data_IF_287449936414
#
_entry.id   IF_287449936414
#
_cell.length_a   1.000
_cell.length_b   1.000
_cell.length_c   1.000
_cell.angle_alpha   90.00
_cell.angle_beta   90.00
_cell.angle_gamma   90.00
#
_symmetry.space_group_name_H-M   'P 1'
#
loop_
_entity.id
_entity.type
_entity.pdbx_description
1 polymer ?
#
# COMPACT_ATOMS: atom_id res chain seq x y z
N UNK A 1 -14.05 8.63 32.26
CA UNK A 1 -13.69 7.22 31.39
C UNK A 1 -14.11 5.84 31.95
N UNK A 2 -14.97 5.33 31.12
CA UNK A 2 -15.48 3.93 31.59
C UNK A 2 -14.78 2.37 31.45
N UNK A 3 -13.35 2.27 32.73
CA UNK A 3 -12.53 1.46 31.71
C UNK A 3 -13.33 -0.26 31.38
N UNK A 4 -14.29 -0.54 32.10
CA UNK A 4 -15.51 -1.72 31.43
C UNK A 4 -15.39 -1.57 29.83
N UNK A 5 -15.81 -0.38 29.58
CA UNK A 5 -16.04 -0.17 28.19
C UNK A 5 -14.87 0.17 27.04
N UNK A 6 -13.90 0.45 27.98
CA UNK A 6 -12.22 0.81 26.92
C UNK A 6 -12.14 -0.36 26.68
N UNK A 7 -11.76 -1.66 27.98
CA UNK A 7 -11.49 -3.12 28.00
C UNK A 7 -12.56 -3.66 26.87
N UNK A 8 -13.33 -3.56 26.55
CA UNK A 8 -14.26 -4.23 26.01
C UNK A 8 -14.19 -3.93 24.69
N UNK A 9 -14.06 -2.90 24.35
CA UNK A 9 -13.92 -1.49 22.70
C UNK A 9 -12.40 -2.28 22.48
N UNK A 10 -11.47 -2.46 23.06
CA UNK A 10 -9.91 -2.90 23.00
C UNK A 10 -9.76 -4.54 22.21
N UNK A 11 -10.86 -4.96 23.17
CA UNK A 11 -10.74 -6.65 22.61
C UNK A 11 -10.47 -7.09 21.44
N UNK A 12 -11.60 -6.55 20.34
CA UNK A 12 -11.36 -7.28 19.23
C UNK A 12 -10.16 -7.01 18.35
N UNK A 13 -9.75 -5.26 18.68
CA UNK A 13 -8.17 -5.26 18.18
C UNK A 13 -7.00 -5.72 18.91
N UNK A 14 -7.10 -6.33 19.96
CA UNK A 14 -6.03 -7.04 20.59
C UNK A 14 -6.33 -8.17 19.90
N UNK A 15 -7.63 -9.07 20.20
CA UNK A 15 -7.50 -10.41 19.80
C UNK A 15 -6.93 -10.65 18.48
N UNK A 16 -7.15 -9.59 17.35
CA UNK A 16 -6.77 -9.78 15.92
C UNK A 16 -5.66 -9.39 15.93
N UNK A 17 -4.64 -9.16 16.91
CA UNK A 17 -3.59 -8.65 17.23
C UNK A 17 -2.30 -10.09 17.43
N UNK A 18 -3.51 -10.73 18.46
CA UNK A 18 -2.61 -12.00 19.19
C UNK A 18 -2.68 -12.68 18.51
N UNK A 19 -3.87 -12.87 17.59
CA UNK A 19 -4.37 -14.18 16.39
C UNK A 19 -3.09 -13.81 14.85
N UNK A 20 -2.49 -12.93 15.02
CA UNK A 20 -1.87 -12.78 13.49
C UNK A 20 -0.54 -12.98 14.14
N UNK A 21 0.09 -12.58 15.20
CA UNK A 21 1.28 -11.81 15.76
C UNK A 21 1.40 -13.72 16.48
N UNK A 22 1.02 -14.30 17.50
CA UNK A 22 0.86 -14.99 18.42
C UNK A 22 0.82 -16.20 18.03
N UNK A 23 -0.45 -16.17 17.94
CA UNK A 23 -1.12 -17.60 17.29
C UNK A 23 -0.95 -18.05 15.64
N UNK A 24 -0.49 -16.97 14.87
CA UNK A 24 0.25 -17.05 13.31
C UNK A 24 -0.85 -17.29 12.44
N UNK A 25 -2.39 -17.23 13.03
CA UNK A 25 -3.29 -17.63 11.93
C UNK A 25 -3.65 -16.90 10.98
N UNK A 26 -4.07 -17.66 10.14
CA UNK A 26 -4.38 -17.09 8.72
C UNK A 26 -5.42 -15.67 8.78
N UNK A 27 -4.74 -14.60 7.61
CA UNK A 27 -5.68 -13.38 8.32
C UNK A 27 -6.93 -12.99 7.92
N UNK A 28 -7.38 -14.01 6.93
CA UNK A 28 -8.96 -14.24 7.01
C UNK A 28 -9.18 -14.77 7.99
N UNK A 29 -9.01 -15.58 8.68
CA UNK A 29 -9.39 -16.49 10.19
C UNK A 29 -9.26 -15.58 10.81
N UNK A 30 -8.07 -14.22 10.75
CA UNK A 30 -7.73 -13.58 12.43
C UNK A 30 -9.16 -12.81 12.12
N UNK A 31 -9.37 -12.22 11.26
CA UNK A 31 -9.84 -11.24 10.89
C UNK A 31 -11.89 -11.20 11.17
N UNK A 32 -12.02 -12.68 10.27
CA UNK A 32 -13.50 -13.19 10.74
C UNK A 32 -13.42 -13.62 12.14
N UNK A 33 -12.87 -14.06 13.03
CA UNK A 33 -12.23 -14.50 14.50
C UNK A 33 -13.05 -13.21 15.36
N UNK A 34 -11.98 -11.45 14.91
CA UNK A 34 -12.37 -10.26 15.46
C UNK A 34 -13.81 -9.78 15.15
N UNK A 35 -14.13 -10.06 13.82
CA UNK A 35 -15.50 -9.42 13.25
C UNK A 35 -16.42 -10.24 14.57
N UNK A 36 -16.59 -10.98 14.52
CA UNK A 36 -17.46 -12.23 15.11
C UNK A 36 -17.77 -11.81 16.48
N UNK A 37 -16.20 -11.40 17.19
CA UNK A 37 -15.70 -11.01 18.75
C UNK A 37 -16.61 -9.62 18.66
N UNK A 38 -16.17 -8.42 17.69
CA UNK A 38 -16.80 -7.41 17.94
C UNK A 38 -18.70 -7.49 17.68
N UNK A 39 -19.24 -8.25 16.82
CA UNK A 39 -20.35 -8.48 16.47
C UNK A 39 -20.99 -8.72 18.23
N UNK A 40 -20.28 -10.03 18.89
CA UNK A 40 -20.79 -10.63 20.04
C UNK A 40 -21.06 -9.61 20.96
N UNK A 41 -19.90 -8.74 21.18
CA UNK A 41 -19.18 -7.40 22.23
C UNK A 41 -20.51 -6.69 21.91
N UNK A 42 -20.52 -6.31 20.55
CA UNK A 42 -21.71 -5.11 20.40
C UNK A 42 -23.20 -5.48 21.13
N UNK A 43 -23.70 -6.74 20.33
CA UNK A 43 -24.73 -6.94 21.11
C UNK A 43 -24.73 -7.39 22.36
N UNK A 44 -23.81 -7.78 22.83
CA UNK A 44 -23.99 -7.80 24.34
C UNK A 44 -23.96 -6.57 25.65
N UNK A 45 -22.90 -5.88 24.66
CA UNK A 45 -22.79 -4.26 25.91
C UNK A 45 -23.19 -2.98 25.60
N UNK A 46 -22.97 -2.97 24.11
CA UNK A 46 -23.30 -1.50 23.63
C UNK A 46 -24.74 -1.55 22.68
N UNK A 47 -25.39 -1.83 22.66
CA UNK A 47 -26.85 -2.42 22.29
C UNK A 47 -27.58 -0.65 22.16
N UNK A 48 -27.15 -0.04 22.97
CA UNK A 48 -27.99 1.57 22.81
C UNK A 48 -27.17 2.33 21.62
N UNK A 49 -25.75 2.04 21.60
CA UNK A 49 -25.48 2.34 20.05
C UNK A 49 -25.42 1.55 18.95
N UNK A 50 -25.76 0.92 19.31
CA UNK A 50 -25.89 -0.56 17.53
C UNK A 50 -27.00 -1.75 18.28
N UNK A 51 -28.39 -1.25 17.61
CA UNK A 51 -29.64 -1.76 18.55
C UNK A 51 -29.49 -3.14 17.61
N UNK A 52 -29.96 -4.51 17.86
CA UNK A 52 -29.84 -6.12 17.26
C UNK A 52 -30.59 -5.62 15.67
N UNK A 53 -31.64 -4.91 15.22
CA UNK A 53 -32.17 -4.52 14.17
C UNK A 53 -31.58 -3.81 13.04
N UNK A 54 -30.10 -3.06 13.33
CA UNK A 54 -29.33 -2.43 12.44
C UNK A 54 -27.72 -2.81 12.72
N UNK A 55 -27.89 -4.33 13.20
CA UNK A 55 -26.75 -5.06 12.80
C UNK A 55 -26.62 -6.36 11.44
N UNK A 56 -27.53 -6.27 10.75
CA UNK A 56 -27.61 -6.17 9.66
C UNK A 56 -27.46 -5.71 8.31
N UNK A 57 -27.92 -4.63 7.96
CA UNK A 57 -27.45 -3.57 7.79
C UNK A 57 -26.02 -3.07 7.67
N UNK A 58 -25.52 -2.86 8.90
CA UNK A 58 -24.33 -2.65 8.97
C UNK A 58 -23.22 -3.53 8.65
N UNK A 59 -23.60 -4.93 9.33
CA UNK A 59 -22.82 -5.99 8.40
C UNK A 59 -22.74 -6.15 6.49
N UNK A 60 -24.22 -5.69 5.98
CA UNK A 60 -24.35 -5.59 4.56
C UNK A 60 -23.34 -4.55 4.08
N UNK A 61 -23.73 -3.26 4.29
CA UNK A 61 -22.57 -2.18 4.47
C UNK A 61 -21.60 -2.62 4.03
N UNK A 62 -20.93 -3.22 5.14
CA UNK A 62 -19.15 -3.89 5.37
C UNK A 62 -19.03 -4.57 4.57
N UNK A 63 -19.59 -5.84 3.77
CA UNK A 63 -19.29 -6.59 2.57
C UNK A 63 -19.91 -5.80 1.40
N UNK A 64 -20.51 -5.14 1.15
CA UNK A 64 -20.94 -4.20 -0.26
C UNK A 64 -19.93 -3.41 -0.55
N UNK A 65 -19.49 -2.74 0.48
CA UNK A 65 -18.78 -1.63 0.20
C UNK A 65 -17.20 -2.85 -0.16
N UNK A 66 -16.95 -3.50 0.86
CA UNK A 66 -15.96 -4.35 0.68
C UNK A 66 -15.77 -5.13 -1.00
N UNK A 67 -16.70 -5.56 -1.48
CA UNK A 67 -16.89 -5.89 -2.84
C UNK A 67 -17.05 -4.68 -3.73
N UNK A 68 -17.66 -4.08 -3.59
CA UNK A 68 -17.55 -2.73 -4.68
C UNK A 68 -17.30 -1.84 -4.04
N UNK A 69 -16.14 -0.67 -3.66
CA UNK A 69 -15.55 -0.84 -4.94
C UNK A 69 -13.97 -1.80 -4.60
N UNK A 70 -13.34 -1.94 -3.49
CA UNK A 70 -12.58 -2.32 -3.49
C UNK A 70 -12.19 -3.65 -3.96
N UNK A 71 -12.64 -4.67 -3.82
CA UNK A 71 -12.11 -5.96 -3.96
C UNK A 71 -12.16 -5.83 -5.59
N UNK A 72 -12.96 -4.91 -6.08
CA UNK A 72 -13.11 -4.81 -7.99
C UNK A 72 -11.56 -4.50 -8.36
N UNK A 73 -11.08 -2.95 -7.76
CA UNK A 73 -10.23 -2.74 -8.08
C UNK A 73 -8.97 -3.80 -8.02
N UNK A 74 -9.04 -4.20 -6.96
CA UNK A 74 -7.77 -5.34 -6.26
C UNK A 74 -7.64 -6.35 -7.12
N UNK A 75 -9.12 -7.05 -7.82
CA UNK A 75 -8.92 -7.99 -8.92
C UNK A 75 -8.37 -7.49 -10.13
N UNK A 76 -9.28 -6.29 -10.83
CA UNK A 76 -8.94 -5.52 -12.09
C UNK A 76 -7.03 -5.21 -11.98
N UNK A 77 -6.50 -4.75 -11.21
CA UNK A 77 -5.05 -4.68 -10.82
C UNK A 77 -4.23 -5.87 -10.78
N UNK A 78 -4.69 -6.82 -10.38
CA UNK A 78 -3.95 -8.25 -9.92
C UNK A 78 -3.88 -8.59 -10.99
N UNK A 79 -5.33 -8.93 -11.89
CA UNK A 79 -5.94 -9.23 -13.11
C UNK A 79 -4.53 -9.05 -14.40
N UNK A 80 -4.33 -7.69 -14.78
CA UNK A 80 -3.52 -6.47 -15.86
C UNK A 80 -1.93 -7.52 -15.65
N UNK A 81 -1.61 -7.82 -14.28
CA UNK A 81 -0.35 -8.21 -13.61
C UNK A 81 0.06 -9.64 -14.47
N UNK A 82 -1.01 -10.61 -13.67
CA UNK A 82 -1.27 -11.66 -14.60
C UNK A 82 -1.18 -12.06 -16.23
N UNK A 83 -2.10 -10.95 -16.54
CA UNK A 83 -1.61 -10.63 -18.00
C UNK A 83 -0.51 -11.33 -18.97
N UNK A 84 0.00 -9.69 -17.87
CA UNK A 84 1.35 -9.52 -18.77
C UNK A 84 2.59 -11.01 -18.20
N UNK A 85 2.26 -11.31 -17.24
CA UNK A 85 2.83 -12.64 -16.89
C UNK A 85 2.94 -13.73 -17.97
N UNK A 86 1.13 -14.07 -18.06
CA UNK A 86 1.06 -14.89 -19.02
C UNK A 86 1.11 -14.90 -20.06
N UNK A 87 1.17 -13.99 -20.68
CA UNK A 87 1.97 -13.47 -22.10
C UNK A 87 3.38 -13.26 -22.10
N UNK A 88 4.24 -13.65 -21.11
CA UNK A 88 5.49 -13.35 -21.44
C UNK A 88 6.12 -12.12 -21.48
N UNK A 89 4.95 -10.88 -21.24
CA UNK A 89 5.62 -9.83 -21.43
C UNK A 89 6.76 -9.33 -20.00
N UNK A 90 6.04 -9.83 -19.53
CA UNK A 90 7.18 -9.61 -17.99
C UNK A 90 8.55 -9.46 -17.98
N UNK A 91 9.06 -11.20 -18.71
CA UNK A 91 10.27 -11.21 -19.07
C UNK A 91 10.76 -10.47 -20.14
N UNK A 92 10.11 -10.02 -20.54
CA UNK A 92 10.37 -8.93 -21.82
C UNK A 92 11.02 -7.38 -21.09
N UNK A 93 10.09 -7.29 -19.58
CA UNK A 93 10.62 -5.95 -19.15
C UNK A 93 11.59 -6.07 -17.96
N UNK A 94 11.51 -7.42 -17.72
CA UNK A 94 12.64 -7.69 -16.64
C UNK A 94 13.71 -7.99 -17.37
N UNK A 95 13.95 -8.04 -18.64
CA UNK A 95 14.78 -8.44 -19.57
C UNK A 95 15.80 -6.56 -20.02
N UNK A 96 14.47 -6.26 -20.31
CA UNK A 96 15.01 -4.56 -20.57
C UNK A 96 15.46 -3.64 -19.63
N UNK A 97 14.99 -3.82 -18.31
CA UNK A 97 15.53 -3.00 -16.87
C UNK A 97 16.71 -3.37 -16.63
N UNK A 98 16.85 -5.13 -16.50
CA UNK A 98 18.61 -5.88 -16.29
C UNK A 98 19.64 -5.24 -16.83
N UNK A 99 19.10 -4.85 -18.34
CA UNK A 99 20.29 -4.71 -19.44
C UNK A 99 20.51 -2.67 -19.63
N UNK A 100 19.99 -2.18 -18.48
CA UNK A 100 19.90 -0.83 -18.64
C UNK A 100 21.52 -0.13 -18.35
N UNK A 101 22.34 -0.92 -17.56
CA UNK A 101 23.31 -0.47 -16.60
C UNK A 101 24.17 -1.79 -15.87
N UNK A 102 25.50 -1.63 -16.47
CA UNK A 102 26.43 -2.62 -15.66
C UNK A 102 26.75 -2.68 -13.73
N UNK A 103 26.22 -1.04 -13.77
CA UNK A 103 26.56 -0.67 -12.14
C UNK A 103 25.52 -0.66 -10.96
N UNK A 104 25.28 -1.61 -10.20
CA UNK A 104 24.39 -2.16 -9.55
C UNK A 104 23.63 -1.40 -8.76
N UNK A 105 24.44 -0.36 -8.23
CA UNK A 105 23.54 0.64 -7.86
C UNK A 105 22.89 1.15 -8.54
N UNK A 106 22.97 1.44 -9.76
CA UNK A 106 22.05 1.93 -10.52
C UNK A 106 20.71 1.01 -11.18
N UNK A 107 20.82 -0.40 -11.14
CA UNK A 107 20.18 -1.32 -10.98
C UNK A 107 19.33 -1.13 -9.89
N UNK A 108 19.63 -1.50 -8.74
CA UNK A 108 19.08 -0.92 -7.39
C UNK A 108 17.72 0.15 -7.31
N UNK A 109 18.43 1.26 -7.70
CA UNK A 109 17.44 2.64 -8.02
C UNK A 109 16.07 2.48 -9.13
N UNK A 110 16.57 1.79 -10.48
CA UNK A 110 15.82 1.33 -11.29
C UNK A 110 14.66 0.14 -10.48
N UNK A 111 15.41 -0.63 -9.81
CA UNK A 111 14.40 -2.01 -9.84
C UNK A 111 13.82 -1.53 -8.52
N UNK A 112 14.52 -0.93 -7.83
CA UNK A 112 13.39 -1.03 -6.09
C UNK A 112 12.98 0.09 -6.31
N UNK A 113 13.32 1.63 -6.60
CA UNK A 113 13.19 2.37 -6.54
C UNK A 113 11.53 3.11 -7.95
N UNK A 114 12.50 2.76 -8.97
CA UNK A 114 11.48 2.92 -9.99
C UNK A 114 10.27 1.62 -9.94
N UNK A 115 10.88 0.21 -10.47
CA UNK A 115 10.11 -0.65 -10.94
C UNK A 115 9.39 -1.30 -9.62
N UNK A 116 9.49 -1.12 -8.33
CA UNK A 116 8.88 -1.48 -7.29
C UNK A 116 7.43 -0.56 -6.51
N UNK A 117 7.91 0.76 -7.05
CA UNK A 117 7.34 1.74 -6.82
C UNK A 117 6.08 1.58 -7.77
N UNK A 118 6.25 1.15 -8.87
CA UNK A 118 5.47 0.51 -10.07
C UNK A 118 4.51 -0.18 -9.65
N UNK A 119 5.33 -1.01 -9.43
CA UNK A 119 4.75 -2.50 -8.89
C UNK A 119 3.43 -2.36 -7.83
N UNK A 120 4.10 -1.47 -6.87
CA UNK A 120 3.03 -1.12 -5.42
C UNK A 120 1.31 -1.01 -5.94
N UNK A 121 1.92 0.39 -6.86
CA UNK A 121 1.16 1.21 -7.63
C UNK A 121 -0.05 0.34 -8.33
N UNK A 122 0.27 -0.23 -9.10
CA UNK A 122 -0.55 -1.08 -10.16
C UNK A 122 -1.19 -2.43 -9.59
N UNK A 123 -0.41 -2.89 -8.86
CA UNK A 123 -0.77 -4.32 -8.00
C UNK A 123 -1.02 -4.75 -6.41
N UNK A 124 0.13 -3.86 -5.74
CA UNK A 124 0.57 -4.27 -4.49
C UNK A 124 0.67 -5.66 -3.66
N UNK A 125 -0.23 -6.14 -3.02
CA UNK A 125 -0.04 -7.52 -1.88
C UNK A 125 1.05 -8.08 -2.30
N UNK A 126 2.38 -7.03 -1.76
CA UNK A 126 3.82 -7.25 -2.06
C UNK A 126 4.49 -8.05 -2.87
N UNK A 127 3.56 -7.74 -4.35
CA UNK A 127 4.28 -8.26 -5.90
C UNK A 127 5.88 -6.97 -5.39
N UNK A 128 5.45 -5.53 -4.88
CA UNK A 128 6.81 -4.95 -4.87
C UNK A 128 7.93 -4.90 -4.38
N UNK A 129 7.69 -5.70 -3.37
CA UNK A 129 8.62 -6.37 -2.66
C UNK A 129 9.56 -7.85 -3.61
N UNK A 130 8.38 -8.86 -3.46
CA UNK A 130 8.75 -10.11 -4.73
C UNK A 130 9.07 -10.05 -5.89
N UNK A 131 8.73 -9.26 -6.86
CA UNK A 131 9.03 -9.01 -7.89
C UNK A 131 10.65 -8.47 -7.96
N UNK A 132 11.07 -7.45 -7.34
CA UNK A 132 12.30 -6.62 -7.71
C UNK A 132 13.04 -7.59 -6.94
N UNK A 133 12.60 -8.11 -5.49
CA UNK A 133 14.00 -9.11 -4.91
C UNK A 133 14.45 -9.77 -5.72
N UNK A 134 13.68 -10.76 -6.19
CA UNK A 134 13.84 -12.27 -7.11
C UNK A 134 14.63 -11.61 -8.83
N UNK A 135 13.87 -9.93 -9.10
CA UNK A 135 14.87 -9.79 -10.17
C UNK A 135 16.22 -9.69 -9.56
N UNK A 136 16.81 -8.62 -8.30
CA UNK A 136 17.72 -8.18 -8.59
C UNK A 136 18.64 -9.59 -7.66
N UNK A 137 18.04 -10.67 -7.28
CA UNK A 137 18.72 -11.81 -7.02
C UNK A 137 19.31 -12.50 -8.32
N UNK A 138 18.24 -12.38 -9.15
CA UNK A 138 18.75 -13.04 -10.60
C UNK A 138 19.77 -12.09 -11.69
N UNK A 139 20.50 -11.12 -11.44
CA UNK A 139 21.63 -10.86 -11.67
C UNK A 139 22.92 -10.76 -10.11
N UNK A 140 21.98 -11.18 -9.61
CA UNK A 140 23.45 -11.42 -8.77
C UNK A 140 23.84 -10.86 -7.38
N UNK A 141 22.87 -9.71 -6.65
CA UNK A 141 22.96 -9.18 -5.76
C UNK A 141 22.56 -10.22 -4.55
N UNK A 142 23.09 -9.93 -3.07
CA UNK A 142 22.97 -10.85 -2.01
C UNK A 142 21.90 -10.88 -1.82
N UNK A 143 21.09 -12.08 -1.77
CA UNK A 143 19.63 -12.08 -1.62
C UNK A 143 18.38 -11.32 -0.38
N UNK A 144 19.51 -11.35 1.24
CA UNK A 144 19.08 -10.65 2.25
C UNK A 144 19.46 -9.18 2.08
N UNK A 145 20.22 -8.48 1.32
CA UNK A 145 20.25 -7.29 1.04
C UNK A 145 19.18 -6.80 -0.57
N UNK A 146 18.82 -7.10 -1.05
CA UNK A 146 17.73 -7.57 -2.24
C UNK A 146 16.07 -7.50 -1.59
N UNK A 147 16.23 -8.24 -0.70
CA UNK A 147 14.98 -8.17 0.28
C UNK A 147 14.78 -7.25 0.97
N UNK A 148 15.73 -6.53 1.49
CA UNK A 148 16.02 -5.51 2.62
C UNK A 148 15.75 -4.07 2.12
N UNK A 149 16.34 -3.90 0.83
CA UNK A 149 15.68 -2.49 -0.29
C UNK A 149 14.75 -2.63 -0.53
N UNK A 150 14.11 -3.67 -1.01
CA UNK A 150 12.61 -3.86 -1.45
C UNK A 150 12.07 -3.49 -0.14
N UNK A 151 11.93 -4.08 0.97
CA UNK A 151 11.11 -3.87 2.67
C UNK A 151 11.13 -2.24 2.64
N UNK A 152 12.49 -1.74 2.44
CA UNK A 152 12.49 -0.23 2.80
C UNK A 152 12.15 0.57 1.78
N UNK A 153 11.95 0.44 0.66
CA UNK A 153 11.71 0.80 -0.81
C UNK A 153 10.03 1.20 -0.28
N UNK A 154 9.29 0.03 -0.04
CA UNK A 154 7.55 -0.07 0.18
C UNK A 154 7.19 0.57 1.09
N UNK A 155 8.02 1.48 1.81
CA UNK A 155 6.94 1.96 3.23
C UNK A 155 6.39 3.41 2.25
N UNK A 156 7.02 3.99 1.15
CA UNK A 156 6.31 5.14 1.38
C UNK A 156 5.04 4.80 0.05
N UNK A 157 5.57 3.75 -0.73
CA UNK A 157 4.19 3.48 -1.79
C UNK A 157 2.99 2.77 -1.73
N UNK A 158 3.22 1.81 -0.45
CA UNK A 158 2.14 1.37 0.59
C UNK A 158 0.50 2.43 0.45
N UNK A 159 0.98 3.30 0.61
CA UNK A 159 -0.11 4.58 0.80
C UNK A 159 -0.84 4.40 -0.49
N UNK A 160 -0.41 4.23 -1.79
CA UNK A 160 -1.08 5.03 -3.07
C UNK A 160 -1.17 3.01 -3.12
N UNK A 161 -0.89 1.85 -3.18
CA UNK A 161 -0.85 1.14 -3.91
C UNK A 161 -2.06 0.27 -4.10
N UNK A 162 -2.07 -0.74 -5.21
CA UNK A 162 -3.28 -1.17 -6.12
C UNK A 162 -4.21 -0.34 -5.93
N UNK A 163 -3.62 0.66 -7.10
CA UNK A 163 -4.59 2.18 -7.78
C UNK A 163 -5.27 2.62 -6.47
N UNK A 164 -4.67 3.13 -5.65
CA UNK A 164 -5.06 4.16 -4.82
C UNK A 164 -6.07 3.53 -3.94
N UNK A 165 -6.08 2.00 -3.11
CA UNK A 165 -6.87 1.19 -2.49
C UNK A 165 -6.95 1.91 -1.07
N UNK A 166 -6.11 1.61 -0.33
CA UNK A 166 -5.26 2.14 0.74
C UNK A 166 -5.60 3.26 1.31
N UNK A 167 -6.04 4.81 0.69
CA UNK A 167 -6.53 5.92 0.52
C UNK A 167 -7.79 5.83 0.72
N UNK A 168 -8.09 5.63 -1.02
CA UNK A 168 -9.78 5.68 -0.85
C UNK A 168 -10.75 5.26 -0.25
N UNK A 169 -10.02 3.72 0.37
CA UNK A 169 -11.07 3.12 1.62
C UNK A 169 -10.74 3.81 2.80
N UNK A 170 -9.66 4.52 3.22
CA UNK A 170 -9.54 5.44 4.45
C UNK A 170 -10.88 6.27 4.38
N UNK A 171 -10.40 6.77 3.49
CA UNK A 171 -11.49 8.38 3.09
C UNK A 171 -13.04 7.63 3.23
N UNK A 172 -13.06 6.70 2.59
CA UNK A 172 -14.57 6.17 2.86
C UNK A 172 -14.88 5.88 4.33
N UNK A 173 -13.77 5.02 5.10
CA UNK A 173 -14.45 4.81 6.64
C UNK A 173 -13.94 6.06 7.58
N UNK A 174 -13.42 6.95 7.38
CA UNK A 174 -13.13 8.36 8.24
C UNK A 174 -14.08 8.84 7.79
N UNK A 175 -14.56 9.39 6.49
CA UNK A 175 -15.36 10.34 5.78
C UNK A 175 -14.47 11.43 5.36
N UNK A 176 -13.48 11.16 5.00
CA UNK A 176 -12.85 12.63 4.60
C UNK A 176 -12.73 12.48 2.94
N UNK A 177 -12.31 13.40 2.16
CA UNK A 177 -12.68 13.78 1.08
C UNK A 177 -11.07 12.80 0.70
N UNK A 178 -11.23 11.99 -0.34
CA UNK A 178 -10.26 11.30 -0.99
C UNK A 178 -8.86 12.05 -1.46
N UNK A 179 -9.31 12.81 -2.46
CA UNK A 179 -8.13 13.34 -3.44
C UNK A 179 -7.61 14.37 -1.93
N UNK A 180 -8.29 15.24 -1.30
CA UNK A 180 -7.47 16.27 -0.24
C UNK A 180 -6.99 15.36 0.57
N UNK A 181 -7.27 13.75 0.96
CA UNK A 181 -6.50 12.98 1.92
C UNK A 181 -5.37 12.50 1.27
N UNK A 182 -5.44 12.23 -0.12
CA UNK A 182 -4.38 11.75 -0.84
C UNK A 182 -3.52 13.11 -0.84
N UNK A 183 -3.68 14.05 -1.14
CA UNK A 183 -2.36 15.45 -1.54
C UNK A 183 -1.81 15.54 -0.05
N UNK A 184 -3.21 15.37 1.48
CA UNK A 184 -2.67 16.08 2.68
C UNK A 184 -1.24 14.48 2.62
N UNK A 185 -1.74 13.43 2.59
CA UNK A 185 -0.84 12.37 2.83
C UNK A 185 0.71 12.40 1.87
N UNK A 186 0.60 12.71 0.92
CA UNK A 186 1.82 12.77 0.05
C UNK A 186 2.68 14.10 0.74
N UNK A 187 2.11 14.70 1.07
CA UNK A 187 2.48 16.46 2.20
C UNK A 187 3.32 15.50 3.49
N UNK A 188 2.64 14.93 3.96
CA UNK A 188 3.22 14.79 4.76
C UNK A 188 4.14 13.51 5.49
N UNK A 189 4.18 12.58 4.00
CA UNK A 189 5.49 11.64 3.57
C UNK A 189 6.30 12.13 2.80
N UNK A 190 6.09 13.24 2.51
CA UNK A 190 7.51 13.72 1.45
C UNK A 190 8.72 14.13 2.15
N UNK A 191 9.25 13.77 3.31
CA UNK A 191 10.57 14.17 3.98
C UNK A 191 11.02 12.66 4.11
N UNK A 192 9.93 11.55 3.93
CA UNK A 192 10.17 10.13 4.45
C UNK A 192 10.44 9.46 2.89
N UNK A 193 9.49 10.14 1.78
CA UNK A 193 9.96 9.68 0.53
C UNK A 193 10.71 10.11 0.05
N UNK A 194 11.74 11.27 0.58
CA UNK A 194 12.85 11.78 -0.30
C UNK A 194 13.89 11.23 0.05
N UNK A 195 14.01 10.42 1.05
CA UNK A 195 14.71 9.56 1.76
C UNK A 195 15.33 8.03 0.96
N UNK A 196 14.19 7.62 0.49
CA UNK A 196 14.11 6.27 -0.46
C UNK A 196 15.31 5.79 -1.40
N UNK A 197 16.02 7.20 -2.40
CA UNK A 197 17.20 5.98 -2.93
C UNK A 197 17.79 6.57 -2.10
N UNK A 198 18.19 7.02 -1.14
CA UNK A 198 19.38 6.89 -0.11
C UNK A 198 19.30 5.81 0.88
N UNK A 199 18.32 5.86 0.80
CA UNK A 199 18.00 4.34 1.96
C UNK A 199 18.36 3.02 1.40
N UNK A 200 17.60 2.77 -0.01
CA UNK A 200 18.38 1.57 -0.54
C UNK A 200 19.78 1.71 -1.37
N UNK A 201 20.41 2.75 -1.55
CA UNK A 201 21.84 2.83 -1.48
C UNK A 201 22.41 2.56 0.16
N UNK A 202 21.79 2.84 1.02
CA UNK A 202 22.48 2.95 2.40
C UNK A 202 22.72 1.46 2.88
N UNK A 203 21.41 0.50 2.60
CA UNK A 203 21.13 -0.80 2.77
C UNK A 203 21.95 -1.54 1.80
N UNK A 204 22.47 -1.70 0.31
CA UNK A 204 23.11 -1.68 -0.50
C UNK A 204 24.05 -2.13 -0.09
N UNK A 205 25.34 -1.09 0.43
CA UNK A 205 26.79 -0.93 0.48
C UNK A 205 27.22 0.59 1.45
N UNK A 206 26.41 0.76 1.85
CA UNK A 206 26.27 1.52 3.58
C UNK A 206 26.93 3.34 2.73
N UNK A 207 27.91 4.06 3.39
CA UNK A 207 28.43 4.91 3.10
C UNK A 207 29.21 5.17 1.74
N UNK A 208 29.24 3.90 1.52
CA UNK A 208 30.96 4.06 0.72
C UNK A 208 30.26 3.90 -0.88
N UNK A 209 28.53 3.27 -0.60
CA UNK A 209 28.08 3.22 -1.99
C UNK A 209 27.39 4.30 -2.26
N UNK A 210 27.54 5.48 -1.65
CA UNK A 210 26.72 6.63 -2.24
C UNK A 210 27.86 7.47 -3.22
N UNK A 211 29.10 7.16 -2.93
CA UNK A 211 30.17 7.82 -3.52
C UNK A 211 30.05 7.50 -5.23
N UNK A 212 30.02 8.82 -5.42
CA UNK A 212 29.78 8.94 -7.27
C UNK A 212 28.42 8.97 -7.61
N UNK A 213 27.33 8.18 -6.63
CA UNK A 213 25.87 8.06 -7.39
C UNK A 213 24.86 9.35 -7.07
N UNK A 214 25.17 10.10 -5.84
CA UNK A 214 24.54 11.40 -5.39
C UNK A 214 23.66 12.06 -6.80
N UNK A 215 24.64 12.37 -7.74
CA UNK A 215 23.85 13.20 -8.38
C UNK A 215 22.48 11.93 -9.17
N UNK A 216 22.87 10.88 -9.57
CA UNK A 216 21.71 10.05 -10.06
C UNK A 216 20.55 9.53 -9.19
N UNK A 217 20.92 9.48 -7.57
CA UNK A 217 20.01 9.69 -6.35
C UNK A 217 19.05 10.29 -6.54
N UNK A 218 19.70 11.69 -6.70
CA UNK A 218 18.49 12.93 -6.68
C UNK A 218 17.96 13.31 -7.79
N UNK A 219 18.75 12.42 -9.09
CA UNK A 219 17.72 12.37 -10.43
C UNK A 219 16.40 11.64 -10.24
N UNK A 220 16.42 10.29 -9.36
CA UNK A 220 15.76 9.41 -9.23
C UNK A 220 14.54 9.82 -8.19
N UNK A 221 15.06 10.53 -7.09
CA UNK A 221 14.07 11.29 -6.26
C UNK A 221 13.68 12.20 -6.39
N UNK A 222 13.92 13.11 -7.66
CA UNK A 222 13.30 14.34 -8.27
C UNK A 222 12.50 13.74 -9.40
N UNK A 223 12.58 12.31 -10.14
CA UNK A 223 11.80 12.16 -10.84
C UNK A 223 10.80 11.34 -10.03
N UNK A 224 10.99 10.68 -9.24
CA UNK A 224 9.40 10.31 -8.40
C UNK A 224 8.59 11.10 -7.62
N UNK A 225 9.41 12.25 -6.65
CA UNK A 225 8.65 13.35 -5.46
C UNK A 225 8.20 14.01 -7.05
N UNK A 226 8.38 14.55 -7.99
CA UNK A 226 7.71 15.60 -8.28
C UNK A 226 5.93 14.71 -9.21
N UNK A 227 6.09 13.73 -10.14
CA UNK A 227 4.92 13.72 -10.45
C UNK A 227 3.76 13.41 -9.68
N UNK A 228 5.03 12.21 -8.73
CA UNK A 228 4.06 11.62 -7.47
C UNK A 228 2.93 12.64 -6.69
N UNK A 229 3.85 13.48 -6.51
CA UNK A 229 2.95 14.73 -5.00
C UNK A 229 1.84 15.03 -5.95
N UNK A 230 2.33 15.72 -7.68
CA UNK A 230 1.17 16.26 -8.35
C UNK A 230 -0.04 15.79 -8.70
N UNK A 231 0.70 13.99 -9.20
CA UNK A 231 -0.73 13.28 -9.21
C UNK A 231 -1.73 13.49 -7.91
N UNK A 232 -1.08 13.22 -6.19
CA UNK A 232 -1.42 12.60 -5.49
C UNK A 232 -2.27 13.98 -5.00
N UNK A 233 -2.09 15.64 -5.71
CA UNK A 233 -2.68 16.65 -5.08
C UNK A 233 -3.90 16.43 -6.20
N UNK A 234 -3.68 16.23 -7.51
CA UNK A 234 -4.81 17.00 -8.48
C UNK A 234 -5.06 15.61 -9.55
N UNK A 235 -5.07 15.06 -8.90
CA UNK A 235 -5.67 14.01 -10.13
C UNK A 235 -6.26 12.46 -9.01
N UNK A 236 -5.67 12.90 -7.44
CA UNK A 236 -6.58 11.72 -6.82
C UNK A 236 -5.06 10.34 -6.60
N UNK A 237 -5.49 9.49 -5.27
CA UNK A 237 -4.88 8.66 -5.25
C UNK A 237 -4.53 7.49 -6.26
N UNK A 238 -5.03 7.03 -7.17
CA UNK A 238 -4.55 6.44 -8.00
C UNK A 238 -3.47 6.15 -8.68
N UNK A 239 -3.10 7.22 -9.00
CA UNK A 239 -1.85 7.31 -10.15
C UNK A 239 -0.92 7.48 -9.46
N UNK A 240 -0.53 8.20 -8.31
CA UNK A 240 0.73 8.71 -7.73
C UNK A 240 2.49 7.69 -8.03
N UNK A 241 2.16 6.20 -6.84
CA UNK A 241 3.18 5.64 -7.52
C UNK A 241 3.61 5.01 -8.98
N UNK A 242 2.14 5.61 -9.42
CA UNK A 242 2.34 4.30 -10.90
C UNK A 242 3.26 5.96 -11.95
N UNK A 243 2.86 6.75 -11.23
CA UNK A 243 3.42 8.16 -12.45
C UNK A 243 5.46 8.22 -12.11
N UNK A 244 5.18 8.17 -10.54
CA UNK A 244 5.74 8.56 -10.04
C UNK A 244 7.09 7.47 -10.59
N UNK A 245 6.77 5.77 -10.14
CA UNK A 245 7.28 5.01 -10.67
C UNK A 245 8.16 4.96 -11.86
N UNK A 246 7.32 4.68 -13.04
CA UNK A 246 7.41 4.93 -14.71
C UNK A 246 8.33 6.61 -14.46
N UNK A 247 8.22 7.54 -14.24
CA UNK A 247 9.19 8.90 -14.02
C UNK A 247 10.59 7.87 -13.99
N UNK A 248 10.51 7.71 -12.83
CA UNK A 248 12.21 7.05 -12.13
C UNK A 248 12.76 6.34 -13.30
N UNK A 249 11.51 5.00 -14.24
CA UNK A 249 12.39 4.20 -14.67
C UNK A 249 12.72 4.95 -16.21
N UNK A 250 12.03 5.60 -16.45
CA UNK A 250 12.46 6.85 -17.83
C UNK A 250 13.47 7.18 -17.81
N UNK A 251 13.54 8.17 -16.26
CA UNK A 251 14.52 9.45 -16.37
C UNK A 251 16.04 8.73 -15.92
N UNK A 252 16.13 7.52 -14.96
CA UNK A 252 17.36 6.89 -14.64
C UNK A 252 17.91 6.28 -15.99
N UNK A 253 16.72 5.45 -16.57
CA UNK A 253 17.19 4.82 -17.78
C UNK A 253 18.23 5.30 -18.73
N UNK A 254 17.64 7.01 -18.94
CA UNK A 254 18.25 8.03 -19.83
C UNK A 254 19.23 8.35 -19.45
N UNK A 255 19.28 8.50 -18.28
CA UNK A 255 20.77 9.29 -18.15
C UNK A 255 21.49 7.96 -17.70
N UNK A 256 21.44 6.92 -17.43
CA UNK A 256 22.86 5.28 -17.77
C UNK A 256 22.97 5.27 -18.41
N UNK A 257 21.91 5.47 -19.44
CA UNK A 257 22.07 4.91 -20.94
C UNK A 257 22.66 6.25 -22.50
N UNK A 258 23.05 7.18 -21.01
CA UNK A 258 23.12 8.69 -22.21
C UNK A 258 22.47 8.75 -23.23
N UNK A 259 21.40 8.30 -23.27
CA UNK A 259 20.02 8.26 -24.45
C UNK A 259 20.09 7.57 -25.18
N UNK A 260 20.90 6.65 -24.90
CA UNK A 260 21.12 5.50 -26.09
C UNK A 260 20.53 4.15 -25.63
N UNK A 261 19.04 4.42 -25.66
CA UNK A 261 18.06 3.20 -25.37
C UNK A 261 18.56 1.78 -26.19
N UNK A 262 19.06 0.72 -25.32
CA UNK A 262 19.24 -0.14 -26.42
C UNK A 262 18.18 -1.29 -26.36
N UNK A 263 18.39 -2.26 -27.42
CA UNK A 263 17.24 -3.20 -26.90
C UNK A 263 16.33 -3.17 -28.03
N UNK A 264 15.19 -3.86 -28.52
CA UNK A 264 13.84 -4.01 -29.09
C UNK A 264 12.94 -2.91 -28.25
N UNK A 265 12.73 -1.73 -28.88
CA UNK A 265 11.79 -0.82 -28.54
C UNK A 265 10.48 -1.11 -28.77
N UNK A 266 10.25 -1.95 -30.09
CA UNK A 266 8.79 -2.07 -30.38
C UNK A 266 8.22 -3.20 -29.60
N UNK A 267 9.31 -4.17 -28.73
CA UNK A 267 9.09 -5.33 -27.74
C UNK A 267 8.64 -4.85 -26.70
N UNK A 268 9.21 -3.83 -26.22
CA UNK A 268 8.95 -3.20 -25.33
C UNK A 268 7.75 -2.43 -24.79
N UNK A 269 7.46 -1.52 -25.87
CA UNK A 269 6.28 -1.10 -26.30
C UNK A 269 4.89 -1.96 -25.54
N UNK A 270 5.26 -3.72 -26.30
CA UNK A 270 4.39 -3.97 -26.50
C UNK A 270 4.24 -4.88 -25.13
N UNK A 271 4.98 -5.00 -24.38
CA UNK A 271 5.03 -5.55 -23.12
C UNK A 271 4.48 -4.76 -21.92
N UNK A 272 5.02 -3.18 -22.01
CA UNK A 272 4.06 -2.28 -20.96
C UNK A 272 2.72 -1.30 -21.75
N UNK A 273 2.34 -2.47 -22.72
CA UNK A 273 0.75 -1.59 -23.39
C UNK A 273 -0.43 -1.80 -22.37
N UNK A 274 -0.47 -2.78 -21.34
CA UNK A 274 -1.45 -2.92 -20.33
C UNK A 274 -1.34 -1.87 -19.55
N UNK A 275 -0.20 -1.45 -19.11
CA UNK A 275 0.05 -0.40 -17.92
C UNK A 275 0.04 0.59 -18.71
N UNK A 276 0.09 1.09 -19.93
CA UNK A 276 -0.30 1.91 -20.52
C UNK A 276 -1.38 2.41 -20.77
N UNK A 277 -2.29 1.56 -20.98
CA UNK A 277 -3.92 1.64 -20.78
C UNK A 277 -4.35 2.00 -19.75
N UNK A 278 -3.88 0.99 -18.72
CA UNK A 278 -4.37 1.70 -17.06
C UNK A 278 -3.86 3.35 -16.78
N UNK A 279 -2.63 3.99 -17.28
CA UNK A 279 -2.41 4.98 -16.95
C UNK A 279 -3.55 5.96 -17.89
N UNK A 280 -3.29 6.26 -18.94
CA UNK A 280 -4.57 6.72 -20.01
C UNK A 280 -5.92 6.42 -19.91
N UNK A 281 -6.55 5.18 -19.01
CA UNK A 281 -7.90 5.30 -18.70
C UNK A 281 -8.04 6.13 -17.50
N UNK A 282 -6.92 6.05 -16.12
CA UNK A 282 -7.56 6.47 -14.87
C UNK A 282 -7.29 8.34 -15.12
N UNK A 283 -6.14 8.76 -15.72
CA UNK A 283 -5.80 9.94 -16.31
C UNK A 283 -6.85 10.62 -16.95
N UNK A 284 -7.37 9.61 -18.17
CA UNK A 284 -8.40 10.70 -18.87
C UNK A 284 -9.77 10.34 -18.29
N UNK A 285 -9.92 9.39 -16.92
CA UNK A 285 -11.21 9.87 -16.28
C UNK A 285 -10.98 10.58 -15.18
N UNK A 286 -9.98 11.26 -15.16
CA UNK A 286 -9.60 12.83 -13.91
C UNK A 286 -10.44 13.86 -14.67
N UNK A 287 -10.31 13.86 -15.83
CA UNK A 287 -11.01 14.89 -16.25
C UNK A 287 -12.21 15.08 -16.88
N UNK A 288 -12.90 13.96 -16.45
CA UNK A 288 -14.50 13.00 -17.53
C UNK A 288 -15.41 14.64 -16.58
N UNK A 289 -16.45 15.05 -17.23
CA UNK A 289 -17.74 15.52 -16.34
C UNK A 289 -18.44 14.70 -15.63
N UNK A 290 -18.70 15.28 -13.80
CA UNK A 290 -18.95 14.94 -12.95
C UNK A 290 -20.21 13.65 -12.85
N UNK A 291 -20.96 13.66 -14.22
CA UNK A 291 -21.98 13.37 -14.77
C UNK A 291 -21.76 11.97 -14.91
N UNK A 292 -20.40 11.56 -16.03
CA UNK A 292 -20.11 10.52 -16.10
C UNK A 292 -19.13 9.49 -15.44
N UNK A 293 -17.95 10.32 -14.12
CA UNK A 293 -17.24 10.11 -13.25
C UNK A 293 -18.14 8.90 -12.96
N UNK A 294 -19.23 8.58 -12.26
CA UNK A 294 -19.40 7.98 -11.50
C UNK A 294 -19.97 6.49 -12.44
N UNK A 295 -19.60 6.12 -13.80
CA UNK A 295 -19.45 5.05 -14.35
C UNK A 295 -18.24 4.74 -14.75
N UNK A 296 -16.86 5.44 -14.24
CA UNK A 296 -15.87 5.72 -14.40
C UNK A 296 -15.22 5.08 -13.35
N UNK A 297 -15.42 4.10 -12.36
CA UNK A 297 -15.18 3.59 -11.42
C UNK A 297 -13.24 3.39 -11.72
N UNK A 298 -12.71 3.34 -10.86
CA UNK A 298 -11.22 2.90 -11.19
C UNK A 298 -11.28 1.40 -11.40
N UNK A 299 -11.69 0.45 -10.66
CA UNK A 299 -11.77 -0.89 -11.12
C UNK A 299 -12.22 -1.29 -12.25
N UNK A 300 -13.51 -0.71 -12.49
CA UNK A 300 -13.80 -0.86 -14.38
C UNK A 300 -12.65 -0.49 -15.16
N UNK A 301 -12.21 0.79 -15.22
CA UNK A 301 -11.10 1.16 -15.91
C UNK A 301 -9.96 0.34 -16.17
N UNK A 302 -9.47 0.11 -14.69
CA UNK A 302 -8.55 -1.30 -15.04
C UNK A 302 -8.72 -2.39 -15.34
N UNK A 303 -9.82 -2.58 -15.12
CA UNK A 303 -10.21 -3.97 -15.66
C UNK A 303 -10.63 -3.97 -17.32
N UNK A 304 -10.74 -2.98 -17.92
CA UNK A 304 -10.90 -2.30 -19.65
C UNK A 304 -9.67 -2.57 -20.08
N UNK A 305 -8.92 -1.93 -19.49
CA UNK A 305 -7.01 -2.02 -19.76
C UNK A 305 -6.44 -3.07 -19.89
N UNK A 306 -6.67 -4.05 -18.94
CA UNK A 306 -6.74 -4.89 -19.00
C UNK A 306 -6.65 -6.32 -20.37
N UNK A 307 -8.50 -6.37 -20.18
CA UNK A 307 -8.48 -6.64 -21.42
C UNK A 307 -8.11 -5.98 -22.91
N UNK A 308 -7.81 -4.88 -22.79
CA UNK A 308 -7.24 -4.27 -23.94
C UNK A 308 -6.05 -4.72 -24.21
N UNK A 309 -5.12 -4.43 -23.16
CA UNK A 309 -3.92 -4.52 -23.39
C UNK A 309 -3.39 -6.18 -23.80
N UNK A 310 -4.13 -7.06 -22.82
CA UNK A 310 -4.09 -8.57 -23.02
C UNK A 310 -4.48 -8.81 -24.40
N UNK A 311 -5.45 -8.16 -25.48
CA UNK A 311 -5.76 -7.92 -26.60
C UNK A 311 -4.66 -7.74 -27.73
N UNK A 312 -3.69 -6.42 -26.89
CA UNK A 312 -2.47 -5.88 -27.80
C UNK A 312 -1.63 -7.01 -27.46
N UNK A 313 -1.64 -7.73 -26.80
CA UNK A 313 -0.33 -8.90 -26.14
C UNK A 313 -1.10 -10.12 -27.06
N UNK A 314 -1.86 -10.42 -27.65
CA UNK A 314 -2.09 -11.24 -28.62
C UNK A 314 -2.92 -12.27 -27.83
N UNK A 315 -3.33 -12.22 -26.65
CA UNK A 315 -4.02 -13.30 -25.76
C UNK A 315 -5.36 -13.20 -26.38
N UNK A 316 -6.17 -14.28 -26.92
CA UNK A 316 -7.33 -14.82 -26.87
C UNK A 316 -8.51 -14.53 -25.77
N UNK A 317 -9.35 -13.61 -25.87
CA UNK A 317 -10.80 -13.56 -24.84
C UNK A 317 -11.15 -14.48 -24.27
N UNK A 318 -11.01 -16.08 -24.36
CA UNK A 318 -11.15 -17.10 -23.71
C UNK A 318 -10.20 -17.20 -22.61
N UNK A 319 -8.72 -16.84 -23.04
CA UNK A 319 -7.63 -17.12 -22.28
C UNK A 319 -7.21 -15.71 -20.88
N UNK A 320 -7.48 -14.90 -21.14
CA UNK A 320 -8.09 -13.54 -20.31
C UNK A 320 -9.04 -14.01 -19.43
N UNK A 321 -10.15 -14.79 -19.81
CA UNK A 321 -11.23 -14.81 -18.68
C UNK A 321 -10.86 -15.84 -17.44
N UNK A 322 -9.84 -16.70 -18.51
CA UNK A 322 -9.63 -18.20 -17.44
C UNK A 322 -8.11 -17.23 -16.83
N UNK A 323 -7.50 -16.26 -17.12
CA UNK A 323 -6.46 -15.50 -16.39
C UNK A 323 -7.13 -14.80 -15.36
N UNK A 324 -8.60 -14.00 -15.63
CA UNK A 324 -9.15 -13.67 -14.11
C UNK A 324 -9.73 -14.51 -13.60
N UNK A 325 -10.29 -16.11 -13.71
CA UNK A 325 -10.68 -16.36 -13.02
C UNK A 325 -9.66 -17.10 -11.96
N UNK A 326 -8.41 -17.52 -12.75
CA UNK A 326 -7.13 -18.33 -11.81
C UNK A 326 -7.10 -17.09 -10.82
N UNK A 327 -7.04 -15.79 -11.36
CA UNK A 327 -6.74 -14.51 -10.31
C UNK A 327 -7.71 -14.63 -9.40
N UNK A 328 -8.76 -14.71 -9.52
CA UNK A 328 -9.80 -14.71 -8.63
C UNK A 328 -9.34 -15.51 -7.33
N UNK A 329 -9.39 -17.04 -7.74
CA UNK A 329 -9.25 -17.99 -6.92
C UNK A 329 -8.08 -17.94 -6.40
N UNK A 330 -6.81 -17.33 -7.10
CA UNK A 330 -5.74 -17.27 -6.52
C UNK A 330 -5.77 -16.20 -5.02
N UNK A 331 -6.49 -15.50 -5.52
CA UNK A 331 -6.43 -14.50 -4.88
C UNK A 331 -7.75 -13.87 -3.33
N UNK A 332 -8.37 -15.35 -3.31
CA UNK A 332 -9.73 -15.17 -2.53
C UNK A 332 -9.78 -15.10 -1.41
N UNK A 333 -8.66 -15.82 -0.72
CA UNK A 333 -8.31 -15.37 0.92
C UNK A 333 -7.67 -13.67 0.91
N UNK A 334 -7.50 -12.63 0.62
CA UNK A 334 -7.10 -11.42 0.53
C UNK A 334 -8.60 -10.50 0.59
N UNK A 335 -9.32 -11.24 -0.59
CA UNK A 335 -10.76 -10.55 -0.62
C UNK A 335 -11.18 -10.57 0.52
N UNK A 336 -11.53 -12.48 1.40
CA UNK A 336 -12.77 -12.32 2.64
C UNK A 336 -12.04 -11.72 3.74
N UNK A 337 -10.03 -11.41 3.30
CA UNK A 337 -9.81 -10.78 4.41
C UNK A 337 -10.15 -9.26 4.52
N UNK A 338 -10.08 -8.95 3.48
CA UNK A 338 -10.74 -7.24 2.79
C UNK A 338 -11.76 -7.15 3.58
N UNK A 339 -13.20 -8.00 3.03
CA UNK A 339 -14.47 -8.27 3.72
C UNK A 339 -14.51 -8.17 5.32
N UNK A 340 -14.13 -8.79 5.54
CA UNK A 340 -13.90 -9.46 7.27
C UNK A 340 -13.20 -7.92 7.75
N UNK A 341 -12.49 -7.64 7.65
CA UNK A 341 -11.48 -6.39 8.65
C UNK A 341 -12.77 -5.29 8.15
N UNK A 342 -13.70 -4.76 7.16
CA UNK A 342 -14.32 -4.04 7.16
C UNK A 342 -15.75 -4.44 7.73
N UNK A 343 -15.88 -4.99 7.67
CA UNK A 343 -16.58 -5.61 8.19
C UNK A 343 -16.62 -5.52 10.20
N UNK A 344 -15.63 -5.72 10.39
CA UNK A 344 -15.16 -5.39 11.79
C UNK A 344 -15.10 -4.13 12.34
N UNK A 345 -14.59 -2.97 10.92
CA UNK A 345 -14.84 -1.69 11.37
C UNK A 345 -15.69 -1.17 11.59
N UNK A 346 -16.67 -1.46 10.64
CA UNK A 346 -18.44 -0.94 10.77
C UNK A 346 -18.88 -1.14 11.91
N UNK A 347 -18.92 -2.63 12.57
CA UNK A 347 -19.33 -3.10 13.93
C UNK A 347 -18.83 -1.99 14.72
N UNK A 348 -17.32 -2.04 14.65
CA UNK A 348 -16.60 -1.51 15.83
C UNK A 348 -17.30 0.01 16.34
N UNK A 349 -17.37 1.04 15.37
CA UNK A 349 -17.64 2.35 14.85
C UNK A 349 -19.56 2.51 15.00
N UNK A 350 -20.14 1.33 14.38
CA UNK A 350 -21.72 1.76 14.66
C UNK A 350 -22.01 1.60 16.38
N UNK A 351 -21.00 0.52 17.08
CA UNK A 351 -21.04 0.57 18.13
C UNK A 351 -20.63 1.40 19.60
N UNK A 352 -19.74 2.37 18.77
CA UNK A 352 -19.12 3.34 19.51
C UNK A 352 -17.62 3.24 19.89
N UNK A 353 -17.56 1.93 20.04
CA UNK A 353 -16.04 1.27 20.65
C UNK A 353 -14.75 2.26 19.90
N UNK A 354 -14.98 2.57 19.07
CA UNK A 354 -13.91 3.66 18.31
C UNK A 354 -13.97 5.06 18.80
N UNK A 355 -14.87 5.32 19.18
CA UNK A 355 -15.09 6.82 19.52
C UNK A 355 -14.42 6.34 20.68
N UNK A 356 -14.91 5.10 21.74
CA UNK A 356 -14.53 5.37 23.31
C UNK A 356 -12.80 5.08 22.88
N UNK A 357 -12.32 4.31 22.70
CA UNK A 357 -10.89 3.79 22.53
C UNK A 357 -10.30 5.60 21.85
N UNK A 358 -10.66 6.89 20.85
CA UNK A 358 -10.49 7.84 20.74
C UNK A 358 -10.32 8.30 21.48
N UNK A 359 -11.35 8.61 22.43
CA UNK A 359 -11.15 9.23 23.41
C UNK A 359 -10.22 8.89 24.73
N UNK A 360 -10.14 7.58 24.71
CA UNK A 360 -8.80 7.21 25.44
C UNK A 360 -7.62 7.49 25.27
N UNK A 361 -7.01 7.12 24.56
CA UNK A 361 -6.00 7.43 23.83
C UNK A 361 -5.58 9.68 23.90
N UNK A 362 -6.57 10.09 23.47
CA UNK A 362 -6.79 11.85 23.36
C UNK A 362 -6.64 11.74 24.95
N UNK A 363 -7.10 11.43 25.99
CA UNK A 363 -7.10 11.77 27.20
C UNK A 363 -6.06 11.38 27.87
N UNK A 364 -5.20 10.42 27.64
CA UNK A 364 -3.80 9.61 28.26
C UNK A 364 -2.62 10.93 27.73
N UNK A 365 -2.88 10.95 26.05
CA UNK A 365 -1.67 12.05 25.11
C UNK A 365 -2.12 13.34 25.04
N UNK A 366 -3.05 13.75 25.01
CA UNK A 366 -3.50 14.92 25.14
C UNK A 366 -2.63 15.37 23.61
N UNK A 367 -2.57 17.53 23.62
CA UNK A 367 -1.95 18.19 22.29
C UNK A 367 -0.67 17.12 21.80
N UNK A 368 0.01 16.26 22.47
CA UNK A 368 1.27 15.28 21.81
C UNK A 368 0.64 14.57 21.20
N UNK A 369 -0.52 13.83 20.80
CA UNK A 369 -0.99 12.49 20.48
C UNK A 369 -0.53 12.56 18.88
N UNK A 370 -0.59 13.90 18.23
CA UNK A 370 -0.05 13.64 16.57
C UNK A 370 1.47 13.34 16.67
N UNK A 371 2.10 13.08 17.38
CA UNK A 371 3.68 12.52 17.43
C UNK A 371 3.88 10.70 17.64
N UNK A 372 2.44 10.48 18.09
CA UNK A 372 2.08 9.06 18.20
C UNK A 372 1.16 8.50 17.19
N UNK A 373 0.66 9.40 16.25
CA UNK A 373 -0.57 9.47 15.07
C UNK A 373 0.28 7.94 14.06
N UNK A 374 0.93 8.29 13.80
CA UNK A 374 2.10 7.24 12.69
C UNK A 374 2.45 5.98 13.83
N UNK A 375 2.50 6.00 14.62
CA UNK A 375 2.78 4.95 15.66
C UNK A 375 1.62 3.77 15.94
N UNK A 376 0.40 4.47 15.64
CA UNK A 376 -1.10 3.60 15.52
C UNK A 376 -1.15 2.93 14.34
N UNK A 377 -0.87 4.02 13.31
CA UNK A 377 -0.54 3.33 11.88
C UNK A 377 0.43 2.41 11.73
N UNK A 378 1.46 2.15 12.23
CA UNK A 378 2.47 1.22 11.98
C UNK A 378 2.02 -0.23 12.95
N UNK A 379 1.99 0.18 13.78
CA UNK A 379 1.17 -0.97 14.78
C UNK A 379 0.14 -1.84 13.96
N UNK A 380 -1.02 -1.04 13.29
CA UNK A 380 -1.63 -1.63 12.35
C UNK A 380 -1.06 -2.57 11.24
N UNK A 381 0.15 -1.54 10.34
CA UNK A 381 0.93 -1.97 8.98
C UNK A 381 1.29 -3.62 9.53
N UNK A 382 2.10 -3.49 10.85
CA UNK A 382 3.03 -4.68 11.52
C UNK A 382 1.76 -5.56 11.57
N UNK A 383 0.95 -5.13 11.94
CA UNK A 383 -0.09 -6.91 12.95
C UNK A 383 -0.98 -7.05 11.32
N UNK A 384 -1.18 -6.34 10.11
CA UNK A 384 -1.81 -6.91 9.25
C UNK A 384 -1.37 -6.91 8.15
N UNK A 385 -0.11 -6.53 8.12
CA UNK A 385 0.50 -6.01 6.54
C UNK A 385 0.23 -5.97 5.12
N UNK A 386 -0.73 -5.17 5.64
CA UNK A 386 -1.82 -4.19 4.80
C UNK A 386 -1.90 -2.75 5.11
N UNK A 387 -1.74 -2.35 4.04
CA UNK A 387 -2.20 -0.45 4.46
C UNK A 387 -3.13 -0.17 4.46
N UNK A 388 -4.03 -0.97 3.48
CA UNK A 388 -5.51 -0.83 3.62
C UNK A 388 -6.47 -1.36 4.84
N UNK A 389 -5.96 -2.83 5.73
CA UNK A 389 -6.25 -2.94 6.58
C UNK A 389 -6.47 -2.26 7.64
N UNK A 390 -4.95 -1.81 7.86
CA UNK A 390 -4.60 -0.63 8.82
C UNK A 390 -4.94 0.52 8.80
N UNK A 391 -5.48 1.14 7.78
CA UNK A 391 -6.26 2.48 7.65
C UNK A 391 -7.76 2.11 7.94
N UNK A 392 -8.63 0.47 7.66
CA UNK A 392 -9.80 0.27 7.96
C UNK A 392 -9.81 0.18 9.53
N UNK A 393 -8.75 -0.25 10.25
CA UNK A 393 -8.72 -0.67 12.09
C UNK A 393 -8.50 0.81 12.17
N UNK A 394 -7.90 1.41 11.87
CA UNK A 394 -7.65 2.93 12.94
C UNK A 394 -7.70 4.32 12.11
N UNK A 395 -8.57 4.42 10.97
CA UNK A 395 -8.78 5.27 9.66
C UNK A 395 -9.67 6.64 10.79
N UNK A 396 -11.06 5.90 11.46
CA UNK A 396 -11.88 6.20 12.24
C UNK A 396 -11.61 6.85 13.65
N UNK A 397 -10.84 6.12 14.12
CA UNK A 397 -9.98 6.57 15.42
C UNK A 397 -9.33 7.53 15.40
N UNK A 398 -8.16 7.84 14.36
CA UNK A 398 -7.41 8.66 13.93
C UNK A 398 -8.29 10.05 13.74
N UNK A 399 -9.31 9.88 13.07
CA UNK A 399 -10.25 10.55 12.61
C UNK A 399 -11.35 11.04 14.20
N UNK A 400 -11.31 10.38 15.37
CA UNK A 400 -11.93 10.91 16.06
C UNK A 400 -11.03 11.62 17.43
N UNK A 401 -9.91 11.36 17.35
CA UNK A 401 -8.70 11.86 17.91
C UNK A 401 -8.58 13.09 17.67
N UNK A 402 -8.77 13.42 16.38
CA UNK A 402 -8.13 14.55 15.39
C UNK A 402 -9.36 15.27 15.62
N UNK A 403 -10.89 14.85 16.10
CA UNK A 403 -12.01 15.95 16.31
C UNK A 403 -11.67 16.74 17.68
N UNK A 404 -11.40 15.59 18.71
CA UNK A 404 -11.18 15.20 20.05
C UNK A 404 -10.39 16.47 20.44
N UNK A 405 -9.18 17.01 19.46
CA UNK A 405 -8.12 17.91 19.55
C UNK A 405 -8.69 19.08 18.47
N UNK A 406 -9.21 19.20 18.03
CA UNK A 406 -9.77 20.45 17.02
C UNK A 406 -8.41 20.71 15.91
N UNK A 407 -7.75 19.02 15.18
CA UNK A 407 -6.42 19.39 14.75
C UNK A 407 -7.43 18.48 13.27
N UNK A 408 -6.59 19.36 11.65
CA UNK A 408 -7.47 18.64 10.87
C UNK A 408 -7.40 17.15 10.43
N UNK A 409 -8.67 16.46 10.65
CA UNK A 409 -8.98 15.49 10.34
C UNK A 409 -8.40 14.01 9.33
N UNK A 410 -7.80 15.26 8.45
CA UNK A 410 -6.82 14.24 7.21
C UNK A 410 -5.87 14.01 7.62
N UNK A 411 -5.28 15.48 8.51
CA UNK A 411 -3.35 15.39 8.83
C UNK A 411 -3.60 13.75 9.60
N UNK A 412 -4.21 13.40 10.27
CA UNK A 412 -4.39 12.46 11.42
C UNK A 412 -4.62 10.82 10.79
N UNK A 413 -5.36 11.13 10.04
CA UNK A 413 -5.81 10.16 8.78
C UNK A 413 -4.78 9.89 7.55
N UNK A 414 -4.16 10.89 7.27
CA UNK A 414 -3.00 10.69 6.35
C UNK A 414 -1.12 9.71 7.29
N UNK A 415 -1.30 10.22 8.61
CA UNK A 415 -0.45 10.12 9.89
C UNK A 415 -0.57 8.28 10.20
N UNK A 416 -1.58 8.10 9.99
CA UNK A 416 -2.60 6.59 9.94
C UNK A 416 -1.38 5.71 8.31
N UNK A 417 -1.51 6.32 7.50
CA UNK A 417 -1.03 5.80 6.13
C UNK A 417 0.38 5.92 6.08
N UNK A 418 0.76 6.85 6.52
CA UNK A 418 2.35 6.67 6.37
C UNK A 418 2.51 6.08 7.52
N UNK A 419 2.15 5.76 8.82
CA UNK A 419 2.57 5.03 9.78
C UNK A 419 2.35 3.55 9.42
N UNK A 420 1.08 3.23 8.52
CA UNK A 420 0.78 1.67 8.00
C UNK A 420 1.59 1.31 6.95
N UNK A 421 2.25 2.32 6.20
CA UNK A 421 3.81 1.87 5.12
C UNK A 421 4.77 1.47 6.06
N UNK A 422 5.04 1.87 6.81
CA UNK A 422 6.36 2.13 7.54
C UNK A 422 5.98 0.55 8.53
N UNK A 423 5.09 0.27 9.16
CA UNK A 423 4.72 -0.86 9.48
C UNK A 423 5.02 -2.31 8.92
N UNK A 424 5.03 -1.89 7.63
CA UNK A 424 4.62 -2.92 6.35
C UNK A 424 6.44 -3.58 6.39
N UNK A 425 6.93 -2.39 6.74
CA UNK A 425 8.35 -2.82 6.42
C UNK A 425 8.61 -4.07 7.42
N UNK A 426 8.65 -3.91 8.62
CA UNK A 426 9.41 -5.40 9.47
C UNK A 426 7.92 -6.41 9.64
N UNK A 427 6.70 -6.10 8.65
CA UNK A 427 5.39 -7.12 8.89
C UNK A 427 6.03 -8.79 8.58
N UNK A 428 5.63 -9.42 9.68
CA UNK A 428 5.84 -11.10 9.08
C UNK A 428 6.16 -11.26 7.53
N UNK A 429 4.59 -11.23 7.27
CA UNK A 429 3.85 -11.50 6.19
C UNK A 429 4.57 -10.50 4.64
N UNK A 430 5.02 -9.09 5.06
CA UNK A 430 6.04 -8.75 3.93
C UNK A 430 7.59 -9.58 4.15
N UNK A 431 7.94 -9.72 5.03
CA UNK A 431 8.94 -10.61 5.06
C UNK A 431 9.48 -12.07 4.71
N UNK A 432 8.17 -12.88 4.87
CA UNK A 432 7.92 -14.03 4.48
C UNK A 432 7.92 -13.58 2.93
N UNK A 433 7.00 -12.84 2.84
CA UNK A 433 6.91 -12.83 1.16
C UNK A 433 8.51 -12.82 0.19
N UNK A 434 9.27 -11.63 0.43
CA UNK A 434 10.13 -11.33 0.11
C UNK A 434 11.28 -12.29 0.61
N UNK A 435 11.47 -12.60 1.35
CA UNK A 435 12.49 -14.27 1.53
C UNK A 435 12.22 -15.60 0.89
N UNK A 436 11.18 -15.82 0.32
CA UNK A 436 10.34 -16.80 -0.38
C UNK A 436 10.92 -16.57 -1.59
N UNK A 437 10.61 -15.15 -2.30
CA UNK A 437 10.60 -14.57 -3.56
C UNK A 437 12.25 -14.66 -3.53
N UNK A 438 12.88 -14.29 -2.98
CA UNK A 438 14.63 -14.61 -2.75
C UNK A 438 15.09 -15.88 -2.60
N UNK A 439 14.78 -16.83 -2.38
CA UNK A 439 15.22 -18.13 -2.20
C UNK A 439 15.32 -18.46 -0.72
N UNK A 440 15.26 -17.27 0.26
CA UNK A 440 16.37 -17.36 1.51
C UNK A 440 15.17 -17.37 3.01
N UNK A 441 13.69 -18.17 2.57
CA UNK A 441 12.95 -18.25 3.45
C UNK A 441 13.32 -18.44 4.95
N UNK A 442 14.14 -19.52 4.97
CA UNK A 442 14.94 -19.65 6.65
C UNK A 442 15.60 -18.53 7.24
N UNK A 443 15.71 -17.05 6.51
CA UNK A 443 16.65 -16.00 7.04
C UNK A 443 15.44 -14.98 7.66
N UNK A 444 14.34 -15.14 7.32
CA UNK A 444 13.11 -14.58 7.71
C UNK A 444 13.26 -13.37 9.33
N UNK A 445 14.01 -14.30 9.79
CA UNK A 445 13.99 -13.98 11.39
C UNK A 445 15.54 -13.11 11.22
N UNK A 446 16.27 -12.87 10.35
CA UNK A 446 17.68 -11.86 10.18
C UNK A 446 17.43 -10.91 9.35
N UNK A 447 16.00 -10.99 8.01
CA UNK A 447 15.49 -9.89 7.52
C UNK A 447 15.18 -8.91 8.65
N UNK A 448 13.92 -9.18 9.68
CA UNK A 448 13.37 -8.65 11.24
C UNK A 448 14.40 -7.85 11.22
N UNK A 449 15.47 -8.65 11.91
CA UNK A 449 16.38 -7.62 12.99
C UNK A 449 17.35 -7.15 11.63
N UNK A 450 17.69 -7.08 10.71
CA UNK A 450 18.19 -5.88 9.79
C UNK A 450 17.40 -4.62 9.28
N UNK A 451 16.29 -5.13 9.42
CA UNK A 451 15.05 -4.21 9.09
C UNK A 451 14.65 -2.92 10.30
N UNK A 452 15.14 -3.89 11.33
CA UNK A 452 14.11 -3.26 12.37
C UNK A 452 14.62 -1.73 13.06
N UNK A 453 16.29 -1.57 12.74
CA UNK A 453 16.98 0.09 12.99
C UNK A 453 15.97 0.65 11.47
N UNK A 454 15.84 0.57 10.85
CA UNK A 454 15.32 1.14 9.49
C UNK A 454 14.21 1.69 9.75
N UNK A 455 13.28 0.89 10.23
CA UNK A 455 11.75 0.96 10.87
C UNK A 455 11.98 1.82 11.94
N UNK A 456 12.76 1.53 12.80
CA UNK A 456 13.17 2.82 13.87
C UNK A 456 12.99 4.54 13.43
N UNK A 457 14.38 4.28 12.31
CA UNK A 457 14.91 5.39 12.28
C UNK A 457 13.31 6.35 11.37
N UNK A 458 12.68 5.54 10.13
CA UNK A 458 12.09 6.17 9.48
C UNK A 458 10.63 6.57 10.44
N UNK A 459 10.18 5.78 11.47
CA UNK A 459 9.23 5.74 11.99
C UNK A 459 9.37 7.19 12.84
N UNK A 460 10.61 7.16 13.38
CA UNK A 460 10.79 8.78 14.30
C UNK A 460 10.54 9.78 13.25
N UNK A 461 11.11 9.56 12.17
CA UNK A 461 11.14 10.79 11.59
C UNK A 461 9.21 11.63 11.16
N UNK A 462 8.89 10.05 10.79
CA UNK A 462 7.50 10.28 10.49
C UNK A 462 6.40 10.55 11.84
N UNK A 463 6.93 10.76 12.87
CA UNK A 463 6.71 11.06 14.06
C UNK A 463 6.45 12.26 14.39
N UNK A 464 8.11 12.80 14.31
CA UNK A 464 8.35 14.53 14.33
C UNK A 464 7.70 14.95 13.44
N UNK A 465 7.85 14.62 11.92
CA UNK A 465 7.12 15.94 11.11
C UNK A 465 5.25 15.57 10.99
N UNK A 466 4.86 14.23 11.41
CA UNK A 466 3.44 14.83 11.92
C UNK A 466 3.13 15.65 13.12
N UNK A 467 3.36 15.11 14.39
CA UNK A 467 3.59 16.29 14.95
C UNK A 467 3.94 17.87 15.02
N UNK A 468 4.95 18.25 14.17
CA UNK A 468 5.27 19.45 13.87
C UNK A 468 4.28 20.27 12.81
N UNK A 469 3.57 19.29 12.08
CA UNK A 469 3.19 20.03 11.47
C UNK A 469 1.29 19.82 11.76
N UNK A 470 0.86 19.52 13.56
CA UNK A 470 0.07 19.72 13.80
C UNK A 470 0.08 20.99 14.51
N UNK A 471 1.32 21.09 15.01
CA UNK A 471 1.55 22.29 15.89
C UNK A 471 0.90 23.96 14.75
#
# INVERSE_FOLDING_TARGET
MDIPFLALSLLPIAFLAAALSLFKVKAHWATLGAALLALALALAFFRDHLPPAQVAPVVADGVGFALYPICLVVLAALFVYSLTVESGAMGTIRAGLAGVSGDPRVLALLIVWGFGNFMEGMAGFGTAVAIPAAMLVGIGFDPLKAVLMCLVANTTPTAYGSVGVPIATLAKVSGCDANALAGTTALLQLAVTALGPFLILLVYGGRAALRGIVPLALVADAAFLVPWFLAARFLGPELPDILGGLSVLACVALVATKGRLGGNLRAQLFAWAPFGFVVALLAGAAFLPTSLKRYASPGTLVLVAGFLGGAVQGLSFKRMFRVLGKTLASYWTAFATICFVLVLARVMTAAGMVATLADALVAVTGSVYPFFAPLVGALGGFVTGSGTSANVLFGSLQTGAANALGVPANLLAAANVMGAGIGKMICPQSIAIGTAAALIAPRAGEAFKRAFPWFLAVLALACLVCGLLAL
#
